data_IF_557724846621
#
_entry.id   IF_557724846621
#
_cell.length_a   1.000
_cell.length_b   1.000
_cell.length_c   1.000
_cell.angle_alpha   90.00
_cell.angle_beta   90.00
_cell.angle_gamma   90.00
#
_symmetry.space_group_name_H-M   'P 1'
#
loop_
_entity.id
_entity.type
_entity.pdbx_description
1 polymer ?
#
# COMPACT_ATOMS: atom_id res chain seq x y z
N UNK A 1 -6.76 17.80 -15.30
CA UNK A 1 -7.55 17.21 -14.12
C UNK A 1 -5.86 16.27 -13.45
N UNK A 2 -5.49 16.57 -12.56
CA UNK A 2 -4.36 15.86 -12.60
C UNK A 2 -4.63 14.95 -11.52
N UNK A 3 -4.07 13.92 -11.59
CA UNK A 3 -4.51 12.67 -10.73
C UNK A 3 -4.15 12.85 -9.19
N UNK A 4 -5.13 12.66 -8.08
CA UNK A 4 -4.85 12.93 -6.59
C UNK A 4 -3.58 12.98 -6.15
N UNK A 5 -2.94 11.67 -6.44
CA UNK A 5 -1.14 11.58 -6.39
C UNK A 5 -0.41 11.95 -6.61
N UNK A 6 -0.60 12.44 -8.19
CA UNK A 6 0.16 13.49 -9.05
C UNK A 6 0.32 14.71 -8.17
N UNK A 7 -0.78 15.10 -7.63
CA UNK A 7 -1.28 16.53 -7.10
C UNK A 7 -0.12 16.70 -5.62
N UNK A 8 -0.52 15.41 -4.76
CA UNK A 8 -0.13 15.95 -3.71
C UNK A 8 1.09 15.54 -3.76
N UNK A 9 2.04 14.96 -4.40
CA UNK A 9 3.32 14.96 -4.29
C UNK A 9 4.22 16.21 -4.61
N UNK A 10 3.28 16.91 -5.94
CA UNK A 10 3.31 18.58 -6.73
C UNK A 10 3.72 19.51 -5.07
N UNK A 11 2.56 19.30 -4.48
CA UNK A 11 2.57 20.01 -3.40
C UNK A 11 3.18 20.26 -2.54
N UNK A 12 3.77 18.84 -1.85
CA UNK A 12 4.48 18.28 -0.85
C UNK A 12 5.98 19.22 -1.34
N UNK A 13 6.54 19.23 -2.47
CA UNK A 13 7.52 19.95 -2.43
C UNK A 13 7.20 21.79 -2.04
N UNK A 14 6.17 21.98 -2.65
CA UNK A 14 5.73 23.35 -2.24
C UNK A 14 5.89 24.20 -0.52
N UNK A 15 5.27 23.33 0.19
CA UNK A 15 5.05 22.86 1.74
C UNK A 15 6.36 22.92 2.25
N UNK A 16 7.55 22.78 1.41
CA UNK A 16 8.98 22.69 2.51
C UNK A 16 9.16 23.90 2.71
N UNK A 17 9.24 24.89 2.02
CA UNK A 17 9.14 26.35 2.21
C UNK A 17 8.03 27.00 3.11
N UNK A 18 6.85 26.04 3.53
CA UNK A 18 5.97 27.25 3.75
C UNK A 18 5.77 27.30 5.22
N UNK A 19 6.20 25.05 5.41
CA UNK A 19 6.30 24.86 6.69
C UNK A 19 6.97 25.55 7.81
N UNK A 20 8.00 26.22 7.20
CA UNK A 20 9.11 27.27 7.70
C UNK A 20 8.69 28.27 8.99
N UNK A 21 7.28 28.89 8.30
CA UNK A 21 6.85 29.82 8.73
C UNK A 21 5.47 29.89 9.34
N UNK A 22 5.06 28.40 9.35
CA UNK A 22 3.53 28.42 9.38
C UNK A 22 3.64 26.70 10.03
N UNK A 23 3.39 26.84 11.63
CA UNK A 23 3.42 25.48 12.36
C UNK A 23 2.14 25.09 12.04
N UNK A 24 0.87 25.53 11.93
CA UNK A 24 0.09 24.46 11.49
C UNK A 24 0.13 23.68 10.42
N UNK A 25 1.22 24.29 9.10
CA UNK A 25 1.08 23.53 7.86
C UNK A 25 2.86 22.61 8.08
N UNK A 26 3.27 23.43 9.16
CA UNK A 26 4.09 22.17 9.21
C UNK A 26 3.63 20.79 9.81
N UNK A 27 2.86 20.81 11.16
CA UNK A 27 2.06 19.97 11.38
C UNK A 27 1.34 19.02 10.50
N UNK A 28 0.47 19.84 9.81
CA UNK A 28 0.07 19.30 8.33
C UNK A 28 0.89 18.40 7.25
N UNK A 29 1.81 18.88 6.81
CA UNK A 29 3.20 18.64 6.33
C UNK A 29 3.33 16.78 7.00
N UNK A 30 3.96 17.01 8.53
CA UNK A 30 4.55 15.89 8.70
C UNK A 30 3.27 14.51 8.87
N UNK A 31 2.26 15.31 8.82
CA UNK A 31 1.33 14.19 9.06
C UNK A 31 0.72 13.39 7.49
N UNK A 32 0.96 14.33 6.45
CA UNK A 32 0.98 13.48 5.19
C UNK A 32 2.07 12.54 5.11
N UNK A 33 2.97 12.96 5.24
CA UNK A 33 4.62 12.35 5.02
C UNK A 33 4.07 11.28 5.75
N UNK A 34 4.21 11.51 7.19
CA UNK A 34 3.59 9.97 7.93
C UNK A 34 2.94 9.09 7.32
N UNK A 35 1.41 9.69 6.78
CA UNK A 35 0.59 8.72 6.06
C UNK A 35 1.06 8.37 5.03
N UNK A 36 1.36 9.13 4.22
CA UNK A 36 1.94 8.61 2.28
C UNK A 36 3.55 7.18 2.82
N UNK A 37 4.12 7.00 3.83
CA UNK A 37 4.84 6.34 4.30
C UNK A 37 4.08 4.98 4.77
N UNK A 38 3.25 5.42 5.52
CA UNK A 38 2.36 3.80 6.28
C UNK A 38 1.80 3.55 4.95
N UNK A 39 0.82 3.82 3.71
CA UNK A 39 -0.27 3.45 2.96
C UNK A 39 0.72 3.01 1.67
N UNK A 40 2.17 2.97 1.72
CA UNK A 40 2.75 2.09 0.48
C UNK A 40 2.52 1.14 -0.03
N UNK A 41 2.33 0.78 -0.80
CA UNK A 41 1.73 -0.16 -1.69
C UNK A 41 3.11 -1.89 -1.12
N UNK A 42 3.78 -1.57 -1.41
CA UNK A 42 4.84 -2.60 -0.61
C UNK A 42 4.84 -2.47 0.28
N UNK A 43 4.40 -3.70 1.64
CA UNK A 43 4.70 -3.79 2.91
C UNK A 43 5.91 -3.45 3.50
N UNK A 44 6.99 -3.87 3.05
CA UNK A 44 8.51 -3.90 3.31
C UNK A 44 8.84 -1.94 3.15
N UNK A 45 8.13 -0.76 2.15
CA UNK A 45 8.44 0.10 2.25
C UNK A 45 7.91 1.07 3.12
N UNK A 46 6.87 0.17 3.86
CA UNK A 46 6.39 0.87 5.56
C UNK A 46 7.27 0.65 6.28
N UNK A 47 7.57 2.29 7.37
CA UNK A 47 8.32 2.87 8.04
C UNK A 47 7.26 1.37 9.44
N UNK A 48 8.01 1.33 10.27
CA UNK A 48 7.74 0.35 12.03
C UNK A 48 7.18 1.89 12.30
N UNK A 49 6.37 1.29 13.43
CA UNK A 49 5.62 2.66 13.97
C UNK A 49 6.32 3.35 15.33
N UNK A 50 7.55 2.86 15.57
CA UNK A 50 8.63 3.82 16.03
C UNK A 50 9.33 4.86 14.94
N UNK A 51 9.28 4.59 13.85
CA UNK A 51 9.77 5.45 13.06
C UNK A 51 8.97 6.62 13.06
N UNK A 52 7.50 6.47 12.69
CA UNK A 52 6.76 6.97 12.46
C UNK A 52 6.61 7.62 13.72
N UNK A 53 6.75 7.26 14.88
CA UNK A 53 6.32 8.31 16.09
C UNK A 53 7.33 9.44 15.82
N UNK A 54 9.10 9.13 15.69
CA UNK A 54 9.72 9.61 15.29
C UNK A 54 9.35 11.15 14.89
N UNK A 55 8.79 10.54 13.32
CA UNK A 55 8.42 11.37 11.69
C UNK A 55 7.69 12.43 12.80
N UNK A 56 6.68 12.18 13.52
CA UNK A 56 5.42 13.17 13.95
C UNK A 56 5.83 14.15 14.90
N UNK A 57 7.17 13.46 16.51
CA UNK A 57 7.46 14.64 17.09
C UNK A 57 8.23 15.21 16.77
N UNK A 58 9.47 14.96 15.99
CA UNK A 58 10.74 15.11 15.61
C UNK A 58 9.91 16.33 14.25
N UNK A 59 11.58 16.85 14.30
CA UNK A 59 10.85 17.77 12.94
C UNK A 59 10.76 17.92 11.56
N UNK A 60 10.02 18.92 11.01
CA UNK A 60 9.54 18.57 9.14
C UNK A 60 10.42 18.33 8.45
N UNK A 61 11.71 18.90 8.45
CA UNK A 61 13.18 19.19 7.94
C UNK A 61 13.85 17.76 7.20
N UNK A 62 13.85 16.67 8.28
CA UNK A 62 14.16 15.55 8.79
C UNK A 62 13.50 14.07 7.54
N UNK A 63 12.09 14.39 7.67
CA UNK A 63 11.54 13.86 6.68
C UNK A 63 11.79 13.67 5.36
N UNK A 64 11.78 12.52 4.63
CA UNK A 64 11.98 11.99 2.81
C UNK A 64 10.80 11.90 2.56
N UNK A 65 10.10 12.21 0.65
CA UNK A 65 9.07 12.66 0.93
C UNK A 65 9.45 11.00 0.22
N UNK A 66 8.26 10.20 0.44
CA UNK A 66 7.77 8.69 -0.04
C UNK A 66 8.22 8.32 -1.27
N UNK A 67 8.68 6.79 -1.58
CA UNK A 67 8.33 6.81 -3.30
C UNK A 67 6.76 6.66 -3.77
N UNK A 68 6.85 7.50 -5.12
CA UNK A 68 5.23 7.76 -5.61
C UNK A 68 4.75 6.15 -5.60
N UNK A 69 3.77 5.75 -6.03
CA UNK A 69 3.12 4.42 -5.98
C UNK A 69 3.05 4.47 -7.29
N UNK A 70 3.58 3.39 -8.18
CA UNK A 70 3.80 3.49 -10.03
C UNK A 70 2.32 2.24 -10.16
N UNK A 71 1.12 2.71 -10.06
CA UNK A 71 0.10 2.47 -11.22
C UNK A 71 0.42 2.03 -12.01
N UNK A 72 1.12 0.79 -12.69
CA UNK A 72 1.11 0.33 -14.12
C UNK A 72 -0.22 1.03 -14.92
N UNK A 73 -0.70 0.83 -15.72
CA UNK A 73 -2.36 1.55 -16.45
C UNK A 73 -2.60 -0.06 -16.55
N UNK A 74 -4.41 0.13 -15.54
CA UNK A 74 -4.94 -0.67 -15.88
C UNK A 74 -5.19 -1.78 -16.99
N UNK A 75 -4.63 -3.17 -17.22
CA UNK A 75 -5.04 -3.67 -18.61
C UNK A 75 -6.25 -4.41 -18.09
N UNK A 76 -7.47 -3.84 -18.06
CA UNK A 76 -8.74 -3.86 -17.61
C UNK A 76 -9.05 -5.38 -18.61
N UNK A 77 -8.15 -6.37 -18.47
CA UNK A 77 -8.61 -7.84 -19.08
C UNK A 77 -10.12 -7.71 -18.48
N UNK A 78 -11.36 -8.30 -19.09
CA UNK A 78 -12.71 -8.57 -19.23
C UNK A 78 -12.53 -9.58 -17.99
N UNK A 79 -13.33 -10.13 -17.03
CA UNK A 79 -13.25 -11.36 -16.43
C UNK A 79 -14.45 -12.10 -16.53
N UNK A 80 -14.22 -12.12 -18.07
CA UNK A 80 -15.47 -13.07 -18.49
C UNK A 80 -15.14 -14.71 -18.84
N UNK A 81 -13.61 -15.55 -18.75
CA UNK A 81 -13.09 -17.05 -18.75
C UNK A 81 -12.34 -17.79 -18.17
N UNK A 82 -13.07 -17.51 -16.44
CA UNK A 82 -12.68 -18.30 -15.72
C UNK A 82 -14.10 -19.23 -15.39
N UNK A 83 -14.15 -19.99 -16.31
CA UNK A 83 -15.43 -20.64 -16.68
C UNK A 83 -15.19 -21.93 -17.14
N UNK A 84 -15.01 -23.02 -16.44
CA UNK A 84 -15.51 -24.46 -16.53
C UNK A 84 -14.06 -25.61 -17.17
N UNK A 85 -13.83 -25.88 -15.90
CA UNK A 85 -13.84 -28.05 -16.02
C UNK A 85 -12.89 -28.20 -15.31
N UNK A 86 -12.40 -29.20 -14.25
CA UNK A 86 -13.50 -30.33 -14.05
C UNK A 86 -13.83 -30.96 -12.92
N UNK A 87 -15.27 -30.95 -13.30
CA UNK A 87 -15.40 -32.36 -12.39
C UNK A 87 -14.81 -33.91 -12.31
N UNK A 88 -13.70 -34.10 -11.46
CA UNK A 88 -13.57 -35.57 -11.26
C UNK A 88 -13.50 -35.70 -10.43
N UNK A 89 -14.66 -36.26 -9.72
CA UNK A 89 -15.05 -37.10 -8.43
C UNK A 89 -13.83 -38.50 -8.09
N UNK A 90 -13.68 -38.11 -6.59
CA UNK A 90 -13.32 -39.27 -5.61
C UNK A 90 -14.45 -39.23 -4.42
N UNK A 91 -15.23 -40.07 -4.90
CA UNK A 91 -15.63 -40.66 -3.30
C UNK A 91 -15.66 -42.10 -3.95
N UNK A 92 -15.44 -42.65 -2.69
CA UNK A 92 -14.99 -44.08 -2.32
C UNK A 92 -13.74 -45.06 -2.61
N UNK A 93 -12.92 -44.71 -1.58
CA UNK A 93 -12.05 -45.82 -0.90
C UNK A 93 -12.05 -45.85 0.78
N UNK A 94 -13.20 -46.73 1.21
CA UNK A 94 -12.94 -46.69 2.23
C UNK A 94 -14.39 -48.43 2.85
N UNK A 95 -13.72 -48.79 1.81
CA UNK A 95 -14.60 -50.66 2.20
C UNK A 95 -14.11 -51.49 1.04
N UNK A 96 -13.56 -52.95 1.84
CA UNK A 96 -13.33 -53.88 1.15
C UNK A 96 -11.92 -54.33 1.02
N UNK A 97 -10.85 -54.70 2.12
CA UNK A 97 -9.84 -55.92 1.46
C UNK A 97 -10.25 -56.63 2.78
N UNK A 98 -11.31 -57.45 2.69
CA UNK A 98 -10.80 -58.94 3.65
C UNK A 98 -9.83 -59.28 2.96
N UNK A 99 -8.84 -59.51 3.77
CA UNK A 99 -8.75 -61.20 3.79
C UNK A 99 -7.65 -61.68 5.06
N UNK A 100 -8.35 -62.86 5.40
CA UNK A 100 -7.68 -63.61 6.31
C UNK A 100 -6.82 -64.10 6.00
N UNK A 101 -5.47 -64.57 7.11
CA UNK A 101 -4.73 -65.77 7.30
C UNK A 101 -4.60 -65.81 8.94
#
# INVERSE_FOLDING_TARGET
>A
MSYFPDWIYTQLDQWNEIALVDEGLCIARKMVLAGLWCIQINPSDRPPIDIVLEMLEGSHEGIEIPPKPFFPPSTVEPLSELRSSSADTIKDTASLTSNSM
#
